data_IF_013236721848
#
_entry.id   IF_013236721848
#
_cell.length_a   1.000
_cell.length_b   1.000
_cell.length_c   1.000
_cell.angle_alpha   90.00
_cell.angle_beta   90.00
_cell.angle_gamma   90.00
#
_symmetry.space_group_name_H-M   'P 1'
#
loop_
_entity.id
_entity.type
_entity.pdbx_description
1 polymer ?
#
# COMPACT_ATOMS: atom_id res chain seq x y z
N UNK A 1 -10.82 31.08 -13.40
CA UNK A 1 -10.01 32.45 -13.44
C UNK A 1 -10.43 32.64 -11.92
N UNK A 2 -9.45 32.60 -11.14
CA UNK A 2 -9.63 33.81 -9.76
C UNK A 2 -9.70 34.80 -10.08
N UNK A 3 -10.54 35.56 -9.12
CA UNK A 3 -10.80 37.06 -9.21
C UNK A 3 -9.77 38.05 -9.26
N UNK A 4 -8.60 38.23 -10.45
CA UNK A 4 -7.66 38.73 -10.03
C UNK A 4 -7.68 40.65 -9.70
N UNK A 5 -7.58 40.85 -8.43
CA UNK A 5 -7.73 41.86 -8.28
C UNK A 5 -6.62 43.17 -8.18
N UNK A 6 -6.71 44.56 -8.10
CA UNK A 6 -5.58 45.49 -8.23
C UNK A 6 -4.58 45.15 -6.73
N UNK A 7 -5.18 44.95 -5.38
CA UNK A 7 -4.86 44.84 -3.93
C UNK A 7 -3.89 43.68 -4.19
N UNK A 8 -4.36 42.40 -4.99
CA UNK A 8 -3.73 41.29 -5.26
C UNK A 8 -1.92 40.98 -6.38
N UNK A 9 -2.32 41.98 -7.20
CA UNK A 9 -1.44 42.45 -7.74
C UNK A 9 -0.15 42.86 -7.33
N UNK A 10 -0.89 43.93 -6.50
CA UNK A 10 0.34 45.30 -5.14
C UNK A 10 0.92 43.98 -4.64
N UNK A 11 0.06 43.06 -3.71
CA UNK A 11 0.70 42.21 -2.91
C UNK A 11 1.71 41.19 -3.55
N UNK A 12 1.59 40.59 -4.93
CA UNK A 12 2.67 39.93 -5.76
C UNK A 12 4.01 40.88 -5.47
N UNK A 13 3.77 42.23 -6.13
CA UNK A 13 5.16 43.17 -6.11
C UNK A 13 5.52 43.39 -5.05
N UNK A 14 5.11 43.59 -4.02
CA UNK A 14 5.34 43.55 -2.37
C UNK A 14 6.62 42.23 -2.02
N UNK A 15 5.91 41.51 -2.11
CA UNK A 15 6.12 40.37 -1.98
C UNK A 15 7.33 39.55 -3.16
N UNK A 16 7.31 39.41 -4.46
CA UNK A 16 8.70 38.90 -5.16
C UNK A 16 9.11 39.97 -5.91
N UNK A 17 9.04 41.30 -5.95
CA UNK A 17 10.31 42.47 -6.87
C UNK A 17 11.24 42.52 -5.54
N UNK A 18 12.19 42.80 -6.04
CA UNK A 18 13.62 43.20 -5.26
C UNK A 18 14.15 44.02 -5.30
N UNK A 19 13.81 44.95 -6.15
CA UNK A 19 14.36 46.46 -6.58
C UNK A 19 13.21 47.19 -5.71
N UNK A 20 13.77 48.50 -4.69
CA UNK A 20 12.90 48.92 -3.86
C UNK A 20 12.43 50.35 -5.12
N UNK A 21 12.70 50.31 -5.66
CA UNK A 21 12.48 51.25 -7.00
C UNK A 21 11.21 50.74 -7.77
N UNK A 22 11.59 49.68 -8.03
CA UNK A 22 10.02 49.33 -8.78
C UNK A 22 8.98 48.76 -7.93
N UNK A 23 9.31 48.76 -6.58
CA UNK A 23 8.06 48.43 -5.40
C UNK A 23 7.37 50.18 -5.28
N UNK A 24 8.14 50.84 -5.23
CA UNK A 24 7.98 51.90 -5.48
C UNK A 24 6.73 52.71 -6.38
N UNK A 25 7.36 52.09 -7.66
CA UNK A 25 6.78 52.61 -8.72
C UNK A 25 5.63 51.63 -9.01
N UNK A 26 5.39 49.89 -8.43
CA UNK A 26 4.22 49.60 -8.46
C UNK A 26 4.95 48.86 -9.75
N UNK A 27 5.92 48.22 -10.21
CA UNK A 27 6.31 47.51 -10.92
C UNK A 27 6.79 46.11 -10.71
N UNK A 28 6.72 44.87 -11.53
CA UNK A 28 7.54 44.10 -11.36
C UNK A 28 8.26 43.56 -12.53
N UNK A 29 9.45 44.00 -12.48
CA UNK A 29 10.74 43.79 -13.19
C UNK A 29 11.00 42.20 -13.70
N UNK A 30 10.54 42.09 -15.08
CA UNK A 30 11.08 40.92 -16.04
C UNK A 30 12.39 40.31 -16.61
N UNK A 31 13.68 40.93 -15.91
CA UNK A 31 14.82 40.97 -16.27
C UNK A 31 15.74 39.57 -16.12
N UNK A 32 16.89 39.12 -16.48
CA UNK A 32 17.52 38.33 -16.57
C UNK A 32 19.01 38.93 -15.71
N UNK A 33 19.29 40.00 -15.80
CA UNK A 33 20.29 40.56 -15.13
C UNK A 33 20.28 40.02 -13.20
N UNK A 34 21.02 40.08 -12.92
CA UNK A 34 21.83 38.96 -11.43
C UNK A 34 20.56 39.84 -10.57
N UNK A 35 20.02 41.19 -10.38
CA UNK A 35 19.80 41.97 -9.57
C UNK A 35 18.04 42.23 -9.92
N UNK A 36 17.22 41.99 -11.05
CA UNK A 36 16.03 42.19 -11.28
C UNK A 36 15.02 41.16 -11.60
N UNK A 37 14.80 39.90 -10.28
CA UNK A 37 14.32 38.42 -10.97
C UNK A 37 12.86 38.93 -10.30
N UNK A 38 11.92 40.12 -10.24
CA UNK A 38 10.58 40.07 -9.82
C UNK A 38 9.62 38.83 -10.03
N UNK A 39 9.88 38.91 -11.37
CA UNK A 39 8.53 38.32 -12.46
C UNK A 39 9.38 36.43 -12.54
N UNK A 40 10.55 36.48 -12.29
CA UNK A 40 11.16 35.13 -12.29
C UNK A 40 10.64 34.59 -10.96
N UNK A 41 10.67 35.42 -9.86
CA UNK A 41 10.73 34.52 -8.24
C UNK A 41 9.01 34.23 -8.01
N UNK A 42 8.41 35.37 -8.55
CA UNK A 42 6.64 34.73 -8.52
C UNK A 42 6.59 33.87 -9.34
N UNK A 43 6.98 33.64 -10.36
CA UNK A 43 6.78 32.18 -11.83
C UNK A 43 7.15 31.11 -11.15
N UNK A 44 8.35 31.09 -10.32
CA UNK A 44 8.88 30.07 -9.29
C UNK A 44 8.64 30.18 -7.86
N UNK A 45 7.02 30.42 -8.12
CA UNK A 45 6.27 30.66 -6.34
C UNK A 45 5.48 29.71 -6.12
N UNK A 46 4.61 28.78 -5.39
CA UNK A 46 3.72 28.10 -4.78
C UNK A 46 2.60 28.64 -5.35
N UNK A 47 2.57 29.66 -5.88
CA UNK A 47 1.01 30.85 -6.29
C UNK A 47 1.38 31.08 -7.72
N UNK A 48 1.87 30.22 -8.43
CA UNK A 48 2.55 29.53 -9.91
C UNK A 48 2.82 28.23 -10.26
N UNK A 49 1.86 26.97 -9.12
CA UNK A 49 2.07 25.85 -9.38
C UNK A 49 1.43 25.45 -10.40
N UNK A 50 1.52 24.84 -11.23
CA UNK A 50 1.01 24.06 -11.84
C UNK A 50 0.07 23.08 -10.73
N UNK A 51 0.42 22.88 -9.63
CA UNK A 51 -0.79 21.81 -9.17
C UNK A 51 -1.56 22.72 -8.10
N UNK A 52 -3.12 22.62 -8.18
CA UNK A 52 -4.28 23.68 -7.58
C UNK A 52 -3.62 23.87 -6.02
N UNK A 53 -3.17 24.61 -5.50
CA UNK A 53 -2.82 24.35 -3.96
C UNK A 53 -4.21 24.10 -3.06
N UNK A 54 -5.52 24.17 -3.53
CA UNK A 54 -6.42 24.18 -2.63
C UNK A 54 -6.81 22.87 -2.66
N UNK A 55 -6.26 21.89 -3.46
CA UNK A 55 -6.23 20.22 -3.63
C UNK A 55 -4.89 19.46 -2.63
N UNK A 56 -4.16 20.33 -1.78
CA UNK A 56 -3.17 20.45 -1.22
C UNK A 56 -3.87 19.84 -0.21
N UNK A 57 -5.42 20.01 0.19
CA UNK A 57 -5.70 19.67 1.98
C UNK A 57 -7.39 18.37 1.22
N UNK A 58 -8.45 17.93 2.02
CA UNK A 58 -9.13 17.33 2.09
C UNK A 58 -10.08 18.95 1.37
N UNK A 59 -10.68 18.71 -0.22
CA UNK A 59 -11.76 19.08 -0.70
C UNK A 59 -12.57 18.56 -1.51
N UNK A 60 -13.06 17.36 -1.32
CA UNK A 60 -14.13 16.67 -1.58
C UNK A 60 -14.93 15.92 -1.00
N UNK A 61 -16.21 15.80 -0.92
CA UNK A 61 -17.02 15.36 -0.05
C UNK A 61 -16.09 13.66 0.08
N UNK A 62 -16.64 14.04 2.06
CA UNK A 62 -15.88 12.45 2.55
C UNK A 62 -17.13 11.76 3.07
N UNK A 63 -18.30 12.07 3.34
CA UNK A 63 -19.47 11.59 3.42
C UNK A 63 -20.35 10.73 2.32
N UNK A 64 -19.72 10.33 1.38
CA UNK A 64 -20.30 9.30 0.03
C UNK A 64 -19.60 8.08 0.78
N UNK A 65 -20.62 6.96 0.40
CA UNK A 65 -20.11 5.60 1.05
C UNK A 65 -19.18 5.12 0.73
N UNK A 66 -18.01 4.31 0.65
CA UNK A 66 -16.47 3.97 0.70
C UNK A 66 -16.00 3.70 -0.62
N UNK A 67 -17.13 2.78 -1.20
CA UNK A 67 -17.47 2.16 -2.46
C UNK A 67 -17.46 3.48 -3.63
N UNK A 68 -17.55 4.73 -3.36
CA UNK A 68 -17.88 5.72 -4.09
C UNK A 68 -15.86 6.45 -4.22
N UNK A 69 -14.88 6.21 -3.94
CA UNK A 69 -14.05 6.40 -3.66
C UNK A 69 -12.82 5.59 -4.54
N UNK A 70 -11.95 6.30 -5.30
CA UNK A 70 -10.40 5.61 -5.34
C UNK A 70 -9.68 5.34 -4.11
N UNK A 71 -9.14 4.48 -3.69
CA UNK A 71 -8.27 4.03 -2.03
C UNK A 71 -7.17 3.71 -3.09
N UNK A 72 -6.11 4.85 -2.08
CA UNK A 72 -4.41 4.43 -2.45
C UNK A 72 -4.49 3.15 -2.07
N UNK A 73 -3.38 2.06 -2.43
CA UNK A 73 -4.11 -0.10 -2.34
C UNK A 73 -1.91 0.09 -2.59
N UNK A 74 -1.42 -0.91 -2.22
CA UNK A 74 -0.60 -1.25 -2.14
C UNK A 74 -0.50 -2.87 -2.29
N UNK A 75 0.15 -3.72 -3.08
CA UNK A 75 -0.03 -4.79 -2.69
C UNK A 75 1.55 -5.63 -2.49
N UNK A 76 1.28 -7.00 -2.11
CA UNK A 76 2.37 -7.58 -1.09
C UNK A 76 3.18 -6.50 -0.53
N UNK A 77 2.59 -5.38 0.52
CA UNK A 77 3.09 -4.29 1.24
C UNK A 77 4.67 -4.49 1.72
N UNK A 78 4.71 -5.69 2.12
CA UNK A 78 5.82 -6.56 2.80
C UNK A 78 7.04 -6.47 2.23
N UNK A 79 6.78 -6.53 0.94
CA UNK A 79 8.49 -6.74 -0.12
C UNK A 79 9.10 -5.59 -0.56
N UNK A 80 10.49 -5.36 -0.31
CA UNK A 80 11.55 -4.63 -0.77
C UNK A 80 11.36 -4.65 -1.80
N UNK A 81 11.72 -5.43 -2.88
CA UNK A 81 11.65 -5.26 -4.45
C UNK A 81 10.75 -6.44 -5.28
N UNK A 82 11.39 -7.54 -5.69
CA UNK A 82 10.80 -8.49 -6.42
C UNK A 82 9.65 -9.28 -5.60
N UNK A 83 8.96 -10.05 -6.39
CA UNK A 83 8.24 -10.67 -5.39
C UNK A 83 8.48 -12.41 -5.47
N UNK A 84 9.83 -13.17 -5.73
CA UNK A 84 10.25 -14.23 -5.83
C UNK A 84 11.61 -14.58 -4.59
N UNK A 85 12.35 -12.85 -4.84
CA UNK A 85 13.59 -13.24 -3.47
C UNK A 85 13.96 -12.11 -2.54
N UNK A 86 13.22 -11.24 -2.78
CA UNK A 86 13.06 -10.21 -2.34
C UNK A 86 13.08 -9.91 -0.60
N UNK A 87 13.97 -8.40 -0.04
CA UNK A 87 13.39 -9.20 1.45
C UNK A 87 11.97 -8.49 1.76
N UNK A 88 11.39 -9.24 2.38
CA UNK A 88 10.35 -8.60 3.78
C UNK A 88 10.84 -7.90 4.81
N UNK A 89 10.46 -6.53 5.01
CA UNK A 89 10.38 -5.73 5.54
C UNK A 89 9.35 -5.12 6.41
N UNK A 90 9.33 -4.68 7.71
CA UNK A 90 8.05 -4.05 8.12
C UNK A 90 8.54 -2.77 8.43
N UNK A 91 9.19 -1.71 8.03
CA UNK A 91 9.87 -0.74 7.68
C UNK A 91 8.84 -0.66 5.80
N UNK A 92 8.48 -1.31 5.32
CA UNK A 92 7.70 -0.61 3.89
C UNK A 92 6.13 -0.41 4.50
N UNK A 93 5.52 -0.69 5.59
CA UNK A 93 4.26 -0.28 5.91
C UNK A 93 4.19 0.60 6.39
N UNK A 94 5.14 1.23 7.20
CA UNK A 94 5.33 2.70 7.51
C UNK A 94 5.50 3.55 6.35
N UNK A 95 6.43 2.72 5.49
CA UNK A 95 7.04 3.64 4.20
C UNK A 95 5.74 4.19 3.67
N UNK A 96 4.58 3.25 2.87
CA UNK A 96 3.50 3.41 2.13
C UNK A 96 2.61 4.11 2.78
N UNK A 97 1.91 3.59 4.36
CA UNK A 97 1.23 4.40 5.44
C UNK A 97 1.49 6.40 5.59
N UNK A 98 3.01 6.14 5.65
CA UNK A 98 3.18 7.75 5.20
C UNK A 98 2.97 8.32 4.12
N UNK A 99 3.11 8.00 3.12
CA UNK A 99 2.97 8.05 1.66
C UNK A 99 1.60 8.25 1.36
N UNK A 100 0.57 7.81 2.18
CA UNK A 100 -0.85 7.95 2.20
C UNK A 100 -1.67 6.57 1.86
N UNK A 101 -0.92 5.63 1.58
CA UNK A 101 -1.58 4.22 1.31
C UNK A 101 -2.30 3.97 2.24
N UNK A 102 -3.78 3.40 1.45
CA UNK A 102 -4.80 3.58 2.83
C UNK A 102 -4.96 2.07 2.64
N UNK A 103 -5.11 1.48 1.48
CA UNK A 103 -5.10 -0.53 1.84
C UNK A 103 -3.64 -0.78 1.44
N UNK A 104 -3.94 -2.23 2.48
CA UNK A 104 -2.39 -2.45 2.85
C UNK A 104 -2.58 -4.31 2.84
N UNK A 105 -1.79 -4.77 2.55
CA UNK A 105 -1.73 -6.36 1.92
C UNK A 105 -0.93 -7.24 2.86
N UNK A 106 -1.22 -7.86 3.83
CA UNK A 106 -0.72 -8.82 4.71
C UNK A 106 -1.01 -10.76 4.08
N UNK A 107 -0.25 -11.22 3.81
CA UNK A 107 0.00 -12.35 3.82
C UNK A 107 0.58 -13.41 5.14
N UNK A 108 -0.23 -13.68 5.42
CA UNK A 108 -0.16 -14.73 7.04
C UNK A 108 -0.14 -16.15 6.49
N UNK A 109 1.31 -16.76 7.15
CA UNK A 109 1.49 -17.89 7.00
C UNK A 109 2.19 -18.24 8.43
N UNK A 110 1.76 -19.63 8.42
CA UNK A 110 2.61 -20.67 9.45
C UNK A 110 3.92 -20.52 9.88
N UNK A 111 4.45 -20.22 11.05
CA UNK A 111 5.80 -19.74 11.52
C UNK A 111 6.09 -20.38 12.71
N UNK A 112 7.87 -20.56 13.14
CA UNK A 112 7.94 -21.40 13.93
C UNK A 112 7.29 -21.10 15.93
N UNK A 113 7.67 -21.95 16.13
CA UNK A 113 6.83 -22.37 17.42
C UNK A 113 5.74 -21.67 17.74
N UNK A 114 4.69 -21.70 16.63
CA UNK A 114 3.33 -21.04 16.80
C UNK A 114 3.00 -19.97 16.66
N UNK A 115 4.24 -18.98 16.24
CA UNK A 115 3.90 -17.76 15.43
C UNK A 115 4.00 -17.48 14.39
N UNK A 116 3.10 -16.40 13.93
CA UNK A 116 2.63 -16.51 12.45
C UNK A 116 3.61 -15.28 11.81
N UNK A 117 3.69 -15.25 10.56
CA UNK A 117 4.78 -14.62 9.96
C UNK A 117 4.59 -14.43 8.74
N UNK A 118 5.05 -13.02 8.04
CA UNK A 118 4.59 -12.59 6.76
C UNK A 118 5.33 -12.70 5.78
N UNK A 119 5.54 -13.46 4.81
CA UNK A 119 6.11 -13.41 3.41
C UNK A 119 5.48 -13.62 2.02
N UNK A 120 5.91 -13.58 0.63
CA UNK A 120 5.00 -14.35 -0.51
C UNK A 120 5.37 -15.36 -0.23
N UNK A 121 4.09 -16.46 -0.62
CA UNK A 121 4.05 -17.86 -0.25
C UNK A 121 4.50 -18.56 -1.52
N UNK A 122 4.91 -19.59 -1.11
CA UNK A 122 5.91 -20.34 -2.70
C UNK A 122 7.09 -19.47 -2.89
N UNK A 123 7.74 -18.62 -2.25
CA UNK A 123 9.07 -18.41 -2.47
C UNK A 123 9.85 -18.43 -1.76
N UNK A 124 11.14 -17.54 -1.96
CA UNK A 124 12.89 -17.16 -1.46
C UNK A 124 12.67 -15.98 -0.69
N UNK A 125 11.17 -15.35 -0.34
CA UNK A 125 11.02 -13.97 0.22
C UNK A 125 11.75 -14.02 1.65
N UNK A 126 11.91 -12.93 2.24
CA UNK A 126 12.63 -13.44 4.15
C UNK A 126 11.07 -13.29 4.70
N UNK A 127 11.06 -13.92 5.84
CA UNK A 127 9.76 -13.79 6.89
C UNK A 127 9.77 -12.75 7.59
N UNK A 128 8.98 -12.00 7.92
CA UNK A 128 9.06 -10.73 9.19
C UNK A 128 7.63 -11.76 10.40
N UNK A 129 7.71 -11.15 11.62
CA UNK A 129 6.69 -11.75 12.50
C UNK A 129 5.38 -11.03 11.99
N UNK A 130 4.56 -11.38 12.44
CA UNK A 130 3.07 -10.72 12.31
C UNK A 130 2.66 -9.93 13.01
N UNK A 131 3.61 -9.90 14.41
CA UNK A 131 3.33 -9.51 15.57
C UNK A 131 3.76 -8.02 15.24
N UNK A 132 5.07 -7.63 14.48
CA UNK A 132 5.65 -6.75 14.58
C UNK A 132 5.23 -5.67 12.94
N UNK A 133 4.62 -6.70 12.26
CA UNK A 133 3.73 -5.73 11.30
C UNK A 133 2.70 -4.70 11.93
N UNK A 134 2.21 -5.84 12.62
CA UNK A 134 0.65 -5.74 13.31
C UNK A 134 0.95 -4.03 14.15
N UNK A 135 2.02 -4.38 15.19
CA UNK A 135 2.80 -3.06 15.74
C UNK A 135 3.05 -1.65 15.00
N UNK A 136 4.05 -1.99 13.59
CA UNK A 136 4.10 -1.12 12.62
C UNK A 136 2.62 -0.78 12.29
N UNK A 137 1.79 -1.30 11.72
CA UNK A 137 0.35 -0.60 11.77
C UNK A 137 -0.23 0.03 12.35
N UNK A 138 -0.02 -0.01 13.85
CA UNK A 138 -0.82 0.84 14.72
C UNK A 138 -0.06 1.77 15.26
N UNK A 139 1.21 2.01 15.00
CA UNK A 139 2.08 3.06 15.11
C UNK A 139 1.77 4.47 13.56
N UNK A 140 1.77 3.74 12.61
CA UNK A 140 2.17 4.24 11.50
C UNK A 140 0.56 5.16 10.73
N UNK A 141 -0.87 3.91 11.03
CA UNK A 141 -1.65 4.45 10.34
C UNK A 141 -2.57 5.52 9.90
N UNK A 142 -2.35 6.44 11.39
CA UNK A 142 -2.72 7.55 11.46
C UNK A 142 -2.28 8.76 11.20
N UNK A 143 -0.80 8.90 10.97
CA UNK A 143 0.06 9.55 11.35
C UNK A 143 -0.44 10.71 9.89
N UNK A 144 0.00 10.13 8.82
CA UNK A 144 -0.60 10.52 7.56
C UNK A 144 -1.73 11.64 7.44
N UNK A 145 -2.43 11.04 7.81
CA UNK A 145 -4.42 11.38 7.43
C UNK A 145 -5.12 10.11 8.62
N UNK A 146 -6.63 10.64 9.12
CA UNK A 146 -7.06 9.71 9.37
C UNK A 146 -8.23 9.18 8.90
N UNK A 147 -8.17 8.87 8.05
CA UNK A 147 -9.15 8.21 7.26
C UNK A 147 -8.52 6.37 7.37
N UNK A 148 -9.72 5.74 7.16
CA UNK A 148 -10.02 4.28 7.60
C UNK A 148 -8.33 3.28 6.77
N UNK A 149 -7.52 2.78 7.46
CA UNK A 149 -7.24 1.83 6.74
C UNK A 149 -7.80 0.46 6.62
N UNK A 150 -7.58 -0.25 5.55
CA UNK A 150 -7.86 -1.29 5.34
C UNK A 150 -6.74 -2.52 5.54
N UNK A 151 -6.49 -3.65 5.36
CA UNK A 151 -6.14 -3.92 6.21
C UNK A 151 -6.27 -6.01 5.45
N UNK A 152 -5.97 -5.81 4.08
CA UNK A 152 -6.01 -6.80 3.23
C UNK A 152 -5.31 -8.08 3.59
N UNK A 153 -5.71 -9.23 4.66
CA UNK A 153 -5.19 -10.32 5.12
C UNK A 153 -5.59 -11.40 3.78
N UNK A 154 -4.55 -12.00 3.56
CA UNK A 154 -4.72 -13.05 2.94
C UNK A 154 -4.05 -14.19 3.75
N UNK A 155 -4.85 -15.40 4.24
CA UNK A 155 -4.61 -16.17 5.26
C UNK A 155 -4.40 -17.58 5.26
N UNK A 156 -3.12 -18.01 5.15
CA UNK A 156 -2.75 -19.72 4.61
C UNK A 156 -2.34 -20.26 6.34
N UNK A 157 -2.55 -19.40 7.36
CA UNK A 157 -2.62 -19.92 8.98
C UNK A 157 -3.36 -21.37 9.10
N UNK A 158 -2.76 -22.46 10.25
CA UNK A 158 -3.64 -23.02 10.56
C UNK A 158 -4.19 -22.21 11.85
N UNK A 159 -5.65 -23.37 12.27
CA UNK A 159 -6.26 -22.71 13.29
C UNK A 159 -5.86 -21.94 13.85
N UNK A 160 -4.93 -22.77 15.29
CA UNK A 160 -3.62 -22.35 15.87
C UNK A 160 -3.23 -21.35 15.82
N UNK A 161 -2.56 -20.78 14.60
CA UNK A 161 -1.89 -19.28 14.35
C UNK A 161 -2.91 -18.36 14.21
N UNK A 162 -4.08 -19.02 13.28
CA UNK A 162 -5.33 -17.95 13.31
C UNK A 162 -5.69 -17.20 14.80
N UNK A 163 -5.98 -18.40 15.28
CA UNK A 163 -6.40 -17.54 16.60
C UNK A 163 -5.19 -16.78 17.29
N UNK A 164 -3.99 -16.95 17.01
CA UNK A 164 -2.88 -16.19 17.56
C UNK A 164 -2.88 -14.64 17.02
N UNK A 165 -3.45 -14.49 15.19
CA UNK A 165 -3.11 -13.31 14.83
C UNK A 165 -4.09 -12.46 15.28
N UNK A 166 -5.77 -13.29 15.32
CA UNK A 166 -6.89 -12.62 15.64
C UNK A 166 -6.65 -11.71 17.18
N UNK A 167 -5.67 -12.78 18.25
CA UNK A 167 -5.47 -12.29 19.70
C UNK A 167 -4.46 -10.87 19.22
N UNK A 168 -3.89 -10.82 18.31
CA UNK A 168 -2.61 -9.79 18.43
C UNK A 168 -2.91 -8.38 17.57
N UNK A 169 -4.61 -9.03 16.51
CA UNK A 169 -4.78 -7.34 16.60
C UNK A 169 -6.22 -7.25 17.07
N UNK A 170 -6.29 -8.01 17.98
CA UNK A 170 -7.33 -7.19 19.24
C UNK A 170 -6.73 -6.45 20.29
N UNK A 171 -5.46 -7.47 20.50
CA UNK A 171 -4.29 -6.41 21.64
C UNK A 171 -4.07 -5.05 21.33
N UNK A 172 -2.92 -5.17 19.91
CA UNK A 172 -2.51 -4.43 19.44
C UNK A 172 -2.82 -3.03 18.83
N UNK A 173 -4.08 -3.71 18.06
CA UNK A 173 -5.22 -2.57 17.75
C UNK A 173 -6.13 -1.69 18.32
N UNK A 174 -6.69 -2.40 19.61
CA UNK A 174 -7.49 -2.31 20.13
C UNK A 174 -8.98 -1.58 19.58
N UNK A 175 -9.47 -0.08 20.05
CA UNK A 175 -10.20 0.60 19.37
C UNK A 175 -9.97 1.12 18.20
N UNK A 176 -9.32 0.79 17.52
CA UNK A 176 -9.17 1.31 16.21
C UNK A 176 -10.20 0.45 15.76
N UNK A 177 -9.90 -1.09 15.76
CA UNK A 177 -10.78 -2.18 15.04
C UNK A 177 -12.39 -1.98 15.59
N UNK A 178 -12.82 -1.69 16.58
CA UNK A 178 -14.16 -1.75 17.03
C UNK A 178 -14.90 -0.28 16.35
N UNK A 179 -16.11 -0.81 15.95
CA UNK A 179 -16.82 -0.29 15.02
C UNK A 179 -18.03 -0.15 15.46
N UNK A 180 -18.64 -0.64 16.68
CA UNK A 180 -19.83 -0.59 17.35
C UNK A 180 -19.88 0.66 17.65
N UNK A 181 -19.17 1.83 17.70
CA UNK A 181 -19.44 3.65 17.70
C UNK A 181 -19.35 3.71 16.31
N UNK A 182 -19.55 2.93 15.35
CA UNK A 182 -19.90 3.56 13.87
C UNK A 182 -21.28 3.44 13.45
N UNK A 183 -21.31 5.05 13.14
CA UNK A 183 -23.15 5.12 13.18
C UNK A 183 -22.84 4.69 11.19
N UNK A 184 -23.40 3.36 11.43
CA UNK A 184 -24.38 3.43 9.55
C UNK A 184 -25.30 3.01 9.76
N UNK A 185 -25.66 4.12 8.24
CA UNK A 185 -27.29 4.76 8.49
C UNK A 185 -28.05 3.00 7.74
N UNK A 186 -28.23 2.90 6.01
CA UNK A 186 -28.91 2.06 5.51
C UNK A 186 -27.80 0.32 5.88
N UNK A 187 -28.28 -0.32 6.34
CA UNK A 187 -27.48 -1.91 6.57
C UNK A 187 -26.80 -2.04 5.07
N UNK A 188 -27.47 -1.56 3.78
CA UNK A 188 -26.99 -2.02 2.61
C UNK A 188 -25.90 -1.40 2.12
N UNK A 189 -25.50 0.10 2.41
CA UNK A 189 -24.06 0.82 2.09
C UNK A 189 -23.06 0.70 3.10
N UNK A 190 -22.11 0.70 2.71
CA UNK A 190 -21.10 0.83 3.25
C UNK A 190 -21.08 2.16 3.90
N UNK A 191 -20.23 2.61 5.22
CA UNK A 191 -20.06 3.38 5.94
C UNK A 191 -19.19 4.56 5.06
N UNK A 192 -19.32 5.84 4.98
CA UNK A 192 -18.41 6.65 4.45
C UNK A 192 -16.95 6.88 5.43
N UNK A 193 -15.80 7.44 4.58
CA UNK A 193 -14.66 7.48 5.05
C UNK A 193 -14.74 8.56 5.94
N UNK A 194 -15.41 9.70 6.47
CA UNK A 194 -15.90 10.30 7.48
C UNK A 194 -16.20 9.73 8.73
N UNK A 195 -17.02 8.60 8.72
CA UNK A 195 -17.47 7.92 9.99
C UNK A 195 -16.78 6.91 10.28
N UNK A 196 -15.98 6.51 8.99
CA UNK A 196 -14.72 5.49 9.73
C UNK A 196 -13.45 5.75 10.32
N UNK A 197 -13.25 7.60 10.15
CA UNK A 197 -12.02 7.59 10.96
C UNK A 197 -10.82 7.08 12.16
N UNK A 198 -10.11 7.24 12.03
CA UNK A 198 -9.48 6.55 12.93
C UNK A 198 -9.87 4.67 13.11
N UNK A 199 -9.99 4.54 11.84
CA UNK A 199 -10.49 2.80 12.11
C UNK A 199 -9.81 2.13 11.34
N UNK A 200 -9.39 0.85 11.57
CA UNK A 200 -8.58 -0.18 10.60
C UNK A 200 -9.84 -1.15 10.88
N UNK A 201 -10.16 -1.66 8.94
CA UNK A 201 -11.40 -2.31 8.54
C UNK A 201 -10.03 -3.52 8.03
N UNK A 202 -11.01 -5.06 8.73
CA UNK A 202 -10.15 -6.03 7.93
C UNK A 202 -10.73 -6.94 6.99
N UNK A 203 -9.78 -6.80 5.79
CA UNK A 203 -10.36 -7.56 4.07
C UNK A 203 -9.89 -9.33 4.57
N UNK A 204 -10.91 -10.12 4.66
CA UNK A 204 -10.22 -11.15 4.60
C UNK A 204 -11.99 -12.29 4.12
N UNK A 205 -11.81 -13.82 3.93
CA UNK A 205 -12.55 -14.94 3.74
C UNK A 205 -13.14 -14.37 5.74
N UNK A 206 -14.94 -14.45 5.32
CA UNK A 206 -16.20 -14.41 6.63
C UNK A 206 -16.15 -16.08 6.26
N UNK A 207 -16.63 -16.28 7.89
CA UNK A 207 -17.37 -17.83 7.38
C UNK A 207 -18.95 -17.23 7.40
N UNK A 208 -19.91 -18.23 7.14
CA UNK A 208 -21.22 -18.05 6.80
C UNK A 208 -22.00 -17.84 8.22
N UNK A 209 -22.96 -17.43 8.57
CA UNK A 209 -23.59 -16.78 9.43
C UNK A 209 -24.40 -17.97 9.93
N UNK A 210 -24.78 -19.22 9.29
CA UNK A 210 -25.48 -20.63 9.60
C UNK A 210 -24.90 -21.75 10.24
N UNK A 211 -23.15 -21.19 10.97
CA UNK A 211 -22.37 -22.31 10.99
C UNK A 211 -22.26 -21.73 12.88
N UNK A 212 -22.66 -22.61 13.63
CA UNK A 212 -22.96 -22.57 14.84
C UNK A 212 -21.22 -23.07 15.73
N UNK A 213 -21.09 -21.75 16.85
CA UNK A 213 -20.09 -22.26 17.72
C UNK A 213 -19.66 -23.65 17.62
N UNK A 214 -20.71 -24.41 17.53
CA UNK A 214 -20.25 -26.15 17.93
C UNK A 214 -19.77 -26.39 16.46
N UNK A 215 -19.58 -25.93 15.29
CA UNK A 215 -19.34 -26.45 14.12
C UNK A 215 -17.92 -26.95 14.02
N UNK A 216 -17.51 -28.28 13.30
CA UNK A 216 -15.86 -28.88 13.46
C UNK A 216 -14.76 -27.85 12.89
N UNK A 217 -13.93 -27.55 13.59
CA UNK A 217 -12.53 -27.28 12.86
C UNK A 217 -12.37 -27.20 11.48
N UNK A 218 -12.88 -26.56 10.78
CA UNK A 218 -12.61 -26.97 9.10
C UNK A 218 -11.26 -26.20 8.88
N UNK A 219 -10.23 -27.07 8.01
CA UNK A 219 -9.03 -26.35 7.36
C UNK A 219 -9.65 -25.27 6.15
N UNK A 220 -8.65 -24.13 6.32
CA UNK A 220 -8.86 -23.26 5.23
C UNK A 220 -7.90 -23.91 3.30
N UNK A 221 -8.84 -24.47 3.25
CA UNK A 221 -8.63 -24.47 1.55
C UNK A 221 -7.55 -23.63 0.98
N UNK A 222 -6.74 -23.48 -0.19
CA UNK A 222 -6.13 -22.78 -0.53
C UNK A 222 -6.55 -22.45 -2.32
N UNK A 223 -7.27 -23.06 -2.33
CA UNK A 223 -8.42 -23.31 -3.75
C UNK A 223 -8.63 -21.81 -3.95
N UNK A 224 -9.00 -20.76 -3.20
CA UNK A 224 -9.27 -19.32 -3.34
C UNK A 224 -8.00 -18.70 -3.13
N UNK A 225 -6.61 -19.01 -2.86
CA UNK A 225 -5.81 -18.35 -3.21
C UNK A 225 -5.28 -17.93 -4.73
N UNK A 226 -4.70 -16.51 -5.07
CA UNK A 226 -4.25 -16.45 -6.25
C UNK A 226 -3.02 -17.41 -7.09
N UNK A 227 -2.68 -18.48 -5.90
CA UNK A 227 -1.43 -18.58 -5.67
C UNK A 227 -1.53 -20.16 -6.55
N UNK A 228 -2.63 -20.74 -7.06
CA UNK A 228 -2.84 -22.04 -8.09
C UNK A 228 -2.14 -22.53 -8.45
N UNK A 229 -0.47 -23.26 -7.78
CA UNK A 229 0.50 -24.02 -8.02
C UNK A 229 0.00 -25.27 -8.25
N UNK A 230 0.51 -26.26 -8.93
CA UNK A 230 0.00 -27.88 -9.01
C UNK A 230 1.23 -28.05 -7.35
N UNK A 231 0.52 -29.06 -7.07
CA UNK A 231 1.49 -29.42 -5.78
C UNK A 231 2.74 -29.91 -5.67
N UNK A 232 3.08 -30.63 -6.93
CA UNK A 232 4.27 -31.06 -7.60
C UNK A 232 5.10 -29.48 -8.05
N UNK A 233 4.77 -28.20 -7.84
CA UNK A 233 5.81 -26.88 -7.42
C UNK A 233 5.55 -26.24 -6.44
N UNK A 234 5.08 -26.98 -5.00
CA UNK A 234 5.44 -26.36 -3.86
C UNK A 234 7.14 -26.53 -3.61
N UNK A 235 7.08 -25.23 -3.03
CA UNK A 235 9.21 -26.01 -2.70
C UNK A 235 8.97 -26.56 -1.16
N UNK A 236 8.72 -27.55 -1.39
CA UNK A 236 9.02 -28.92 -0.17
C UNK A 236 10.16 -28.62 0.92
N UNK A 237 10.07 -28.18 2.37
CA UNK A 237 10.69 -27.54 3.68
C UNK A 237 11.71 -28.79 3.89
N UNK A 238 12.46 -29.03 2.76
CA UNK A 238 13.85 -30.06 2.65
C UNK A 238 14.77 -28.82 3.41
N UNK A 239 14.70 -28.80 4.88
CA UNK A 239 15.83 -28.85 5.27
C UNK A 239 16.66 -29.73 5.77
N UNK A 240 17.10 -30.45 4.72
CA UNK A 240 17.67 -31.97 4.73
C UNK A 240 19.12 -31.75 3.72
N UNK A 241 19.83 -31.46 4.16
CA UNK A 241 20.64 -31.27 2.58
C UNK A 241 20.59 -31.09 1.18
N UNK A 242 20.58 -30.27 0.66
CA UNK A 242 21.42 -29.98 -0.60
C UNK A 242 19.86 -29.77 -1.67
N UNK A 243 19.08 -29.01 -2.18
CA UNK A 243 18.31 -28.93 -3.12
C UNK A 243 19.90 -28.14 -4.33
N UNK A 244 19.49 -29.32 -5.31
CA UNK A 244 20.84 -28.69 -6.68
C UNK A 244 20.14 -27.46 -7.34
N UNK A 245 21.04 -26.65 -7.54
CA UNK A 245 20.66 -25.49 -8.33
C UNK A 245 19.63 -25.51 -9.11
N UNK A 246 19.71 -26.51 -10.00
CA UNK A 246 18.35 -27.20 -11.12
C UNK A 246 17.46 -26.98 -10.76
N UNK A 247 16.91 -27.07 -9.41
CA UNK A 247 15.72 -27.45 -8.85
C UNK A 247 15.46 -26.35 -8.33
N UNK A 248 16.49 -25.43 -8.02
CA UNK A 248 15.77 -24.09 -7.66
C UNK A 248 15.60 -23.23 -8.98
N UNK A 249 16.21 -23.32 -9.49
CA UNK A 249 16.18 -22.65 -11.04
C UNK A 249 15.04 -23.31 -11.54
N UNK A 250 14.44 -24.46 -11.48
CA UNK A 250 13.34 -24.68 -12.30
C UNK A 250 12.23 -24.01 -11.51
N UNK A 251 12.08 -24.40 -10.01
CA UNK A 251 11.22 -23.62 -9.46
C UNK A 251 10.58 -22.02 -9.59
N UNK A 252 12.24 -21.33 -9.60
CA UNK A 252 12.10 -19.83 -10.02
C UNK A 252 11.38 -19.99 -11.06
N UNK A 253 11.64 -20.58 -12.28
CA UNK A 253 11.30 -20.29 -13.75
C UNK A 253 9.56 -20.54 -13.39
N UNK A 254 9.32 -21.64 -13.08
CA UNK A 254 7.42 -22.06 -13.01
C UNK A 254 6.80 -21.03 -12.28
N UNK A 255 7.08 -20.60 -10.98
CA UNK A 255 6.25 -19.36 -10.40
C UNK A 255 6.26 -17.68 -10.99
N UNK A 256 7.90 -17.94 -11.92
CA UNK A 256 7.66 -16.61 -12.77
C UNK A 256 6.33 -16.96 -13.57
N UNK A 257 6.07 -17.86 -14.45
CA UNK A 257 5.30 -18.36 -15.28
C UNK A 257 3.95 -17.95 -14.64
N UNK A 258 3.90 -18.90 -13.65
CA UNK A 258 2.74 -18.19 -12.94
C UNK A 258 2.28 -16.87 -12.83
N UNK A 259 2.74 -15.80 -11.87
CA UNK A 259 2.66 -14.68 -11.84
C UNK A 259 3.00 -13.59 -12.87
N UNK A 260 3.57 -14.47 -13.85
CA UNK A 260 3.08 -13.70 -15.50
C UNK A 260 1.55 -13.69 -15.97
N UNK A 261 0.96 -15.15 -15.55
CA UNK A 261 -0.31 -14.83 -15.68
C UNK A 261 -1.50 -14.27 -14.86
N UNK A 262 -0.85 -13.96 -13.71
CA UNK A 262 -1.91 -13.42 -12.76
C UNK A 262 -1.63 -12.07 -13.56
N UNK A 263 -0.68 -11.21 -13.49
CA UNK A 263 -0.42 -10.12 -14.32
C UNK A 263 -1.39 -9.89 -15.70
N UNK A 264 -1.10 -10.72 -16.29
CA UNK A 264 -2.24 -10.58 -17.45
C UNK A 264 -3.75 -10.79 -17.40
N UNK A 265 -4.31 -11.19 -15.94
CA UNK A 265 -5.66 -11.15 -15.68
C UNK A 265 -6.11 -9.70 -15.37
N UNK A 266 -4.97 -9.29 -15.02
CA UNK A 266 -5.03 -7.68 -14.58
C UNK A 266 -5.02 -6.97 -15.38
N UNK A 267 -4.31 -6.80 -16.70
CA UNK A 267 -4.20 -6.19 -17.87
C UNK A 267 -5.20 -5.83 -18.79
N UNK A 268 -6.09 -6.38 -18.59
CA UNK A 268 -7.34 -6.01 -19.61
C UNK A 268 -7.71 -5.09 -19.45
N UNK A 269 -7.50 -3.46 -18.82
CA UNK A 269 -7.91 -2.31 -18.82
C UNK A 269 -7.02 -1.52 -19.06
N UNK A 270 -5.78 -1.82 -19.08
CA UNK A 270 -4.71 -0.49 -19.61
C UNK A 270 -3.86 -1.49 -20.18
N UNK A 271 -3.23 -1.30 -22.02
CA UNK A 271 -2.28 -1.88 -22.46
C UNK A 271 -1.31 -0.99 -22.53
N UNK A 272 -1.14 -0.09 -21.63
CA UNK A 272 0.10 0.87 -21.19
C UNK A 272 0.84 1.05 -20.00
N UNK A 273 0.42 -0.52 -19.02
CA UNK A 273 0.85 0.00 -17.97
C UNK A 273 2.01 -0.98 -17.48
N UNK A 274 2.98 -0.16 -17.35
CA UNK A 274 4.54 -0.21 -17.31
C UNK A 274 4.95 -1.10 -16.22
N UNK A 275 3.58 -1.48 -15.09
CA UNK A 275 4.43 -1.86 -13.90
C UNK A 275 5.11 -3.36 -13.92
N UNK A 276 3.92 -3.98 -13.53
CA UNK A 276 4.17 -5.85 -13.22
C UNK A 276 5.06 -6.04 -14.27
N UNK A 277 5.14 -6.21 -15.55
CA UNK A 277 6.24 -6.52 -17.19
C UNK A 277 7.38 -6.03 -16.70
N UNK A 278 7.55 -4.84 -16.60
CA UNK A 278 8.92 -4.03 -15.94
C UNK A 278 9.07 -5.20 -14.75
N UNK A 279 8.58 -5.19 -13.64
CA UNK A 279 9.11 -5.50 -12.72
C UNK A 279 9.71 -6.81 -12.70
N UNK A 280 8.77 -7.79 -13.14
CA UNK A 280 9.11 -9.57 -13.76
C UNK A 280 10.09 -9.43 -14.87
N UNK A 281 10.51 -8.33 -16.00
CA UNK A 281 11.78 -8.60 -16.33
C UNK A 281 12.76 -8.43 -15.54
N UNK A 282 12.92 -7.51 -14.57
CA UNK A 282 13.74 -6.93 -13.97
C UNK A 282 14.56 -8.08 -13.34
N UNK A 283 13.37 -8.87 -12.88
CA UNK A 283 13.93 -10.03 -11.87
C UNK A 283 14.23 -11.22 -12.50
N UNK A 284 14.29 -11.36 -13.70
CA UNK A 284 14.37 -12.48 -14.64
C UNK A 284 15.81 -12.08 -14.84
N UNK A 285 16.00 -10.72 -15.43
CA UNK A 285 17.32 -10.25 -15.82
C UNK A 285 18.11 -10.14 -14.54
N UNK A 286 18.09 -10.43 -13.49
CA UNK A 286 18.87 -9.60 -12.33
C UNK A 286 18.98 -11.58 -11.57
N UNK A 287 18.09 -12.47 -11.76
CA UNK A 287 18.15 -14.43 -11.93
C UNK A 287 19.38 -14.51 -12.99
N UNK A 288 19.26 -14.22 -14.00
CA UNK A 288 20.19 -14.48 -15.53
C UNK A 288 21.60 -14.28 -14.99
N UNK A 289 21.92 -13.14 -14.13
CA UNK A 289 23.15 -12.49 -13.70
C UNK A 289 23.64 -12.84 -12.39
N UNK A 290 22.82 -13.60 -11.72
CA UNK A 290 23.31 -13.52 -9.97
C UNK A 290 23.62 -15.18 -10.04
N UNK A 291 22.73 -16.19 -11.16
CA UNK A 291 22.67 -17.90 -11.65
C UNK A 291 24.34 -17.82 -12.76
N UNK A 292 25.14 -16.96 -12.57
CA UNK A 292 26.22 -17.11 -13.75
C UNK A 292 27.84 -16.65 -13.05
N UNK A 293 27.71 -16.64 -11.88
CA UNK A 293 28.78 -16.44 -11.15
C UNK A 293 28.94 -17.80 -9.82
#
# INVERSE_FOLDING_TARGET
MSNVTPEYCLDIIQKFEVSEENKEQNVLGIEAASSFKGFTNFMRSPACDVFNPLHCEVHQDMDQPLCNYFIASSHNTYLTGDQLLSQSRVEMYARVLQDGCRCIEVDCWDGPDGEPVVHHGYTLTSKIFFRDVAETINKYAFIKNEFPVILSIENHCSIQQQKKIAQYLKEILGDKLDLSSVVTGDSRQLPSPQNLKGKILVKGKKLPHSLGADAEEGEVSDEDSADEIEDDCKLKSCYSNGATEHQVESFIRTKLESLLKESQIRDKEDPDSFTVRALLRATHEGLSVNLKQ
#
